data_IF_760522313130
#
_entry.id   IF_760522313130
#
_cell.length_a   1.000
_cell.length_b   1.000
_cell.length_c   1.000
_cell.angle_alpha   90.00
_cell.angle_beta   90.00
_cell.angle_gamma   90.00
#
_symmetry.space_group_name_H-M   'P 1'
#
loop_
_entity.id
_entity.type
_entity.pdbx_description
1 polymer ?
#
# COMPACT_ATOMS: atom_id res chain seq x y z
N UNK A 1 37.93 -26.44 -5.35
CA UNK A 1 36.96 -25.59 -5.07
C UNK A 1 36.50 -24.82 -5.66
N UNK A 2 34.96 -25.09 -6.58
CA UNK A 2 34.39 -24.36 -6.91
C UNK A 2 33.22 -24.14 -6.61
N UNK A 3 32.84 -22.64 -6.63
CA UNK A 3 31.92 -21.93 -5.80
C UNK A 3 31.07 -21.32 -6.69
N UNK A 4 29.49 -22.22 -6.47
CA UNK A 4 28.28 -22.08 -7.01
C UNK A 4 27.73 -21.01 -6.93
N UNK A 5 27.87 -20.09 -7.76
CA UNK A 5 26.78 -18.69 -8.03
C UNK A 5 25.45 -19.51 -8.46
N UNK A 6 24.47 -19.58 -8.07
CA UNK A 6 23.61 -19.96 -8.17
C UNK A 6 21.88 -18.57 -7.07
N UNK A 7 21.29 -18.54 -7.90
CA UNK A 7 20.00 -17.90 -7.68
C UNK A 7 20.02 -16.21 -7.18
N UNK A 8 20.31 -15.26 -8.03
CA UNK A 8 19.75 -13.82 -8.02
C UNK A 8 18.43 -14.18 -8.49
N UNK A 9 17.69 -14.20 -7.25
CA UNK A 9 15.94 -14.25 -7.68
C UNK A 9 15.58 -12.57 -8.33
N UNK A 10 15.03 -12.50 -9.47
CA UNK A 10 14.00 -11.73 -10.14
C UNK A 10 13.00 -10.82 -8.97
N UNK A 11 12.97 -11.21 -7.88
CA UNK A 11 12.27 -10.73 -6.91
C UNK A 11 12.51 -9.26 -6.54
N UNK A 12 13.87 -9.11 -6.55
CA UNK A 12 14.82 -7.57 -5.83
C UNK A 12 14.36 -6.83 -6.67
N UNK A 13 13.79 -6.90 -8.43
CA UNK A 13 13.98 -5.75 -9.18
C UNK A 13 11.79 -5.10 -8.94
N UNK A 14 11.57 -5.86 -7.67
CA UNK A 14 10.51 -4.78 -8.24
C UNK A 14 10.52 -3.84 -7.10
N UNK A 15 10.95 -4.00 -5.91
CA UNK A 15 10.82 -2.66 -4.80
C UNK A 15 12.31 -2.06 -5.62
N UNK A 16 12.92 -2.11 -6.64
CA UNK A 16 13.88 -1.40 -6.88
C UNK A 16 13.79 -0.42 -8.31
N UNK A 17 12.80 -0.79 -8.84
CA UNK A 17 12.15 -0.39 -10.42
C UNK A 17 11.85 0.91 -10.27
N UNK A 18 11.34 1.98 -9.29
CA UNK A 18 11.00 3.40 -8.95
C UNK A 18 12.03 4.05 -7.60
N UNK A 19 13.34 4.30 -9.03
CA UNK A 19 14.39 5.45 -7.89
C UNK A 19 15.59 5.39 -9.25
N UNK A 20 15.18 6.81 -10.12
CA UNK A 20 16.35 7.49 -10.28
C UNK A 20 15.20 8.96 -11.09
N UNK A 21 15.73 10.32 -10.75
CA UNK A 21 15.63 11.85 -11.10
C UNK A 21 14.41 12.03 -10.10
N UNK A 22 15.01 12.74 -9.25
CA UNK A 22 13.75 13.74 -8.26
C UNK A 22 14.92 15.36 -9.21
N UNK A 23 13.88 16.42 -9.79
CA UNK A 23 13.61 17.41 -9.75
C UNK A 23 12.70 18.15 -10.24
N UNK A 24 12.31 18.82 -9.37
CA UNK A 24 11.34 20.20 -9.66
C UNK A 24 10.18 19.63 -10.31
N UNK A 25 8.74 20.52 -9.42
CA UNK A 25 7.79 20.45 -10.38
C UNK A 25 6.15 20.38 -9.09
N UNK A 26 6.49 21.21 -7.94
CA UNK A 26 4.87 21.32 -7.17
C UNK A 26 4.16 22.35 -7.61
N UNK A 27 3.21 22.05 -9.17
CA UNK A 27 2.30 22.39 -9.26
C UNK A 27 0.78 22.05 -8.81
N UNK A 28 0.04 23.18 -7.77
CA UNK A 28 -0.64 22.88 -7.03
C UNK A 28 -2.47 21.97 -8.19
N UNK A 29 -1.80 20.61 -7.89
CA UNK A 29 -2.87 19.85 -9.21
C UNK A 29 -4.00 19.62 -8.13
N UNK A 30 -4.44 19.96 -6.96
CA UNK A 30 -5.78 19.94 -6.04
C UNK A 30 -7.00 20.08 -6.90
N UNK A 31 -6.84 21.38 -7.41
CA UNK A 31 -8.21 22.00 -8.03
C UNK A 31 -8.97 20.63 -8.95
N UNK A 32 -8.19 19.66 -9.89
CA UNK A 32 -8.95 19.08 -10.66
C UNK A 32 -9.31 17.71 -10.48
N UNK A 33 -9.62 17.35 -8.94
CA UNK A 33 -10.10 16.00 -8.29
C UNK A 33 -10.79 16.43 -7.24
N UNK A 34 -12.02 17.18 -7.27
CA UNK A 34 -13.20 17.20 -6.55
C UNK A 34 -13.78 16.21 -6.52
N UNK A 35 -14.74 15.79 -5.26
CA UNK A 35 -16.11 14.21 -5.76
C UNK A 35 -16.33 14.32 -6.51
N UNK A 36 -17.33 15.47 -6.70
CA UNK A 36 -18.15 15.62 -8.42
C UNK A 36 -17.18 15.46 -9.69
N UNK A 37 -15.72 15.88 -9.37
CA UNK A 37 -15.04 15.08 -10.52
C UNK A 37 -14.63 13.82 -11.06
N UNK A 38 -14.60 13.03 -10.36
CA UNK A 38 -13.95 11.47 -10.28
C UNK A 38 -14.85 10.94 -10.88
N UNK A 39 -16.50 11.01 -10.45
CA UNK A 39 -17.25 10.01 -11.31
C UNK A 39 -17.36 10.56 -12.88
N UNK A 40 -17.18 11.49 -13.16
CA UNK A 40 -17.24 12.05 -14.89
C UNK A 40 -15.57 11.66 -15.58
N UNK A 41 -14.49 11.67 -14.62
CA UNK A 41 -13.17 11.45 -15.01
C UNK A 41 -13.26 10.29 -15.37
N UNK A 42 -13.57 9.12 -14.67
CA UNK A 42 -14.23 7.42 -14.72
C UNK A 42 -15.11 6.69 -15.88
N UNK A 43 -15.74 8.01 -16.44
CA UNK A 43 -17.02 7.40 -17.35
C UNK A 43 -16.79 7.84 -18.73
N UNK A 44 -15.83 9.19 -19.19
CA UNK A 44 -14.69 9.12 -20.13
C UNK A 44 -13.66 8.14 -20.32
N UNK A 45 -13.24 7.17 -19.33
CA UNK A 45 -12.10 6.75 -19.49
C UNK A 45 -12.78 4.78 -19.93
N UNK A 46 -11.85 4.32 -20.43
CA UNK A 46 -12.32 2.69 -20.96
C UNK A 46 -11.75 2.08 -19.41
N UNK A 47 -12.34 2.12 -18.21
CA UNK A 47 -11.99 1.70 -16.83
C UNK A 47 -13.29 0.98 -16.23
N UNK A 48 -12.75 -0.09 -15.73
CA UNK A 48 -13.62 -0.93 -15.46
C UNK A 48 -13.71 -0.83 -13.72
N UNK A 49 -14.19 0.37 -12.84
CA UNK A 49 -14.47 -0.08 -11.34
C UNK A 49 -15.68 -0.59 -11.25
N UNK A 50 -15.76 -1.06 -10.03
CA UNK A 50 -17.39 -1.80 -9.73
C UNK A 50 -17.66 -0.48 -8.82
N UNK A 51 -19.44 -0.57 -8.65
CA UNK A 51 -20.02 0.05 -8.17
C UNK A 51 -19.88 0.90 -6.97
N UNK A 52 -19.24 -0.29 -6.11
CA UNK A 52 -18.42 0.27 -4.64
C UNK A 52 -16.77 0.70 -4.77
N UNK A 53 -16.31 0.38 -5.66
CA UNK A 53 -15.23 0.85 -5.88
C UNK A 53 -15.21 2.59 -5.97
N UNK A 54 -16.01 2.76 -7.15
CA UNK A 54 -16.67 4.39 -7.68
C UNK A 54 -17.11 4.91 -6.23
N UNK A 55 -18.06 4.35 -5.09
CA UNK A 55 -18.44 5.22 -4.04
C UNK A 55 -17.69 5.03 -2.91
N UNK A 56 -16.18 4.38 -3.15
CA UNK A 56 -15.07 4.39 -2.32
C UNK A 56 -14.28 5.67 -2.69
N UNK A 57 -13.93 5.66 -3.86
CA UNK A 57 -13.10 6.72 -4.55
C UNK A 57 -13.98 8.01 -4.47
N UNK A 58 -14.94 8.06 -4.12
CA UNK A 58 -15.65 9.04 -4.09
C UNK A 58 -15.33 9.94 -2.59
N UNK A 59 -15.95 8.72 -1.97
CA UNK A 59 -15.62 8.95 -0.49
C UNK A 59 -14.53 9.07 0.06
N UNK A 60 -13.29 9.10 -0.77
CA UNK A 60 -12.15 9.41 -0.10
C UNK A 60 -11.54 10.10 -0.66
N UNK A 61 -12.34 11.11 -1.67
CA UNK A 61 -11.88 12.29 -2.34
C UNK A 61 -11.42 13.35 -1.67
N UNK A 62 -11.76 14.12 -0.65
CA UNK A 62 -11.42 14.41 0.56
C UNK A 62 -10.78 14.51 1.22
N UNK A 63 -10.43 13.57 1.46
CA UNK A 63 -9.09 12.86 1.86
C UNK A 63 -9.89 12.43 3.21
N UNK A 64 -11.27 12.00 3.59
CA UNK A 64 -11.83 11.06 4.65
C UNK A 64 -12.24 10.24 4.08
N UNK A 65 -13.19 9.59 5.45
CA UNK A 65 -13.79 8.41 5.23
C UNK A 65 -15.22 8.99 5.66
N UNK A 66 -16.01 8.78 5.10
CA UNK A 66 -17.67 9.19 5.77
C UNK A 66 -18.57 8.42 5.33
N UNK A 67 -18.68 8.20 4.21
CA UNK A 67 -19.83 6.86 4.18
C UNK A 67 -19.18 5.34 4.49
N UNK A 68 -17.94 5.00 4.21
CA UNK A 68 -17.18 3.78 4.83
C UNK A 68 -16.65 3.47 5.98
N UNK A 69 -16.88 2.35 6.65
CA UNK A 69 -15.76 1.94 7.85
C UNK A 69 -14.69 2.08 7.51
N UNK A 70 -13.37 1.71 8.35
CA UNK A 70 -12.24 1.70 7.84
C UNK A 70 -12.11 0.27 7.26
N UNK A 71 -12.66 -0.49 7.98
CA UNK A 71 -12.73 -2.10 7.34
C UNK A 71 -13.89 -1.93 6.25
N UNK A 72 -14.89 -1.91 6.00
CA UNK A 72 -15.45 -1.58 4.51
C UNK A 72 -14.69 -0.99 3.32
N UNK A 73 -13.94 0.19 3.78
CA UNK A 73 -12.79 0.48 2.95
C UNK A 73 -12.08 -0.21 2.48
N UNK A 74 -11.19 -0.78 3.40
CA UNK A 74 -10.24 -1.60 3.18
C UNK A 74 -9.88 -2.78 2.52
N UNK A 75 -11.81 -3.60 3.10
CA UNK A 75 -12.05 -4.74 2.15
C UNK A 75 -12.45 -4.19 0.70
N UNK A 76 -13.07 -3.28 0.24
CA UNK A 76 -13.81 -2.94 -0.83
C UNK A 76 -12.49 -3.01 -1.72
N UNK A 77 -11.32 -1.67 -1.24
CA UNK A 77 -9.85 -1.32 -1.96
C UNK A 77 -9.04 -2.68 -2.47
N UNK A 78 -9.33 -3.48 -1.31
CA UNK A 78 -8.84 -5.04 -1.41
C UNK A 78 -9.80 -6.26 -2.56
N UNK A 79 -11.00 -5.70 -3.06
CA UNK A 79 -11.55 -6.56 -4.10
C UNK A 79 -12.80 -6.83 -3.47
N UNK A 80 -13.44 -6.50 -2.25
CA UNK A 80 -15.04 -6.75 -1.84
C UNK A 80 -15.84 -6.13 -2.51
N UNK A 81 -15.59 -5.75 -3.95
CA UNK A 81 -16.29 -5.15 -4.61
C UNK A 81 -17.77 -5.26 -5.29
N UNK A 82 -18.87 -6.42 -4.59
CA UNK A 82 -20.16 -6.45 -4.56
C UNK A 82 -20.48 -6.49 -2.92
N UNK A 83 -21.66 -6.10 -2.76
CA UNK A 83 -22.06 -6.47 -1.90
C UNK A 83 -22.79 -7.75 -0.51
N UNK A 84 -22.71 -8.39 -1.52
CA UNK A 84 -22.01 -9.73 -0.76
C UNK A 84 -20.91 -10.54 -0.36
N UNK A 85 -19.69 -9.74 -1.46
CA UNK A 85 -18.72 -10.28 -1.16
C UNK A 85 -18.05 -9.19 0.06
N UNK A 86 -18.69 -8.25 0.40
CA UNK A 86 -18.23 -7.32 1.40
C UNK A 86 -18.93 -7.75 2.68
N UNK A 87 -20.23 -7.99 2.29
CA UNK A 87 -20.94 -8.77 3.89
C UNK A 87 -20.31 -10.15 4.36
N UNK A 88 -19.67 -10.52 3.10
CA UNK A 88 -18.93 -12.01 3.63
C UNK A 88 -17.60 -12.03 4.81
N UNK A 89 -17.26 -11.10 4.06
CA UNK A 89 -15.76 -10.56 4.60
C UNK A 89 -15.78 -9.61 5.65
N UNK A 90 -16.88 -8.83 5.99
CA UNK A 90 -17.73 -8.19 7.22
C UNK A 90 -17.21 -9.25 8.21
N UNK A 91 -18.05 -10.09 8.08
CA UNK A 91 -18.57 -11.49 8.84
C UNK A 91 -17.51 -11.93 9.43
N UNK A 92 -16.32 -12.40 8.45
CA UNK A 92 -15.23 -13.12 8.86
C UNK A 92 -14.27 -12.35 9.77
N UNK A 93 -14.16 -10.63 9.69
CA UNK A 93 -13.36 -9.90 10.58
C UNK A 93 -14.08 -9.64 11.43
N UNK A 94 -15.68 -9.61 11.61
CA UNK A 94 -16.38 -9.62 13.11
C UNK A 94 -16.01 -10.85 13.78
N UNK A 95 -15.86 -11.81 13.09
CA UNK A 95 -15.84 -12.99 14.13
C UNK A 95 -14.56 -13.27 14.72
N UNK A 96 -13.28 -12.88 14.43
CA UNK A 96 -11.61 -12.99 15.03
C UNK A 96 -11.63 -11.41 15.55
N UNK A 97 -12.41 -10.49 15.33
CA UNK A 97 -12.01 -9.62 16.08
C UNK A 97 -12.93 -9.28 17.32
N UNK A 98 -14.17 -10.55 17.07
CA UNK A 98 -14.76 -11.10 18.61
C UNK A 98 -14.39 -11.96 19.28
N UNK A 99 -13.33 -12.87 18.58
CA UNK A 99 -12.71 -13.91 19.78
C UNK A 99 -11.69 -13.35 20.11
N UNK A 100 -10.44 -11.74 19.43
CA UNK A 100 -9.94 -10.92 19.99
C UNK A 100 -9.80 -10.26 21.56
N UNK A 101 -11.37 -9.84 21.59
CA UNK A 101 -11.66 -9.16 22.50
C UNK A 101 -11.95 -10.07 23.98
N UNK A 102 -12.41 -10.97 23.65
CA UNK A 102 -12.63 -12.12 24.84
C UNK A 102 -11.00 -12.61 25.44
N UNK A 103 -10.09 -12.86 23.95
CA UNK A 103 -9.40 -12.93 24.48
C UNK A 103 -8.00 -12.17 25.03
N UNK A 104 -8.05 -10.75 24.83
CA UNK A 104 -7.13 -9.60 25.20
C UNK A 104 -7.84 -8.81 26.26
N UNK A 105 -7.43 -9.06 27.56
CA UNK A 105 -7.97 -8.34 28.47
C UNK A 105 -7.76 -6.55 28.35
N UNK A 106 -8.74 -5.98 28.28
CA UNK A 106 -9.08 -4.21 28.20
C UNK A 106 -7.94 -3.49 29.22
N UNK A 107 -7.72 -4.23 30.05
CA UNK A 107 -7.51 -4.04 31.83
C UNK A 107 -5.80 -3.71 31.38
N UNK A 108 -5.38 -4.54 30.68
CA UNK A 108 -3.92 -4.14 30.21
C UNK A 108 -3.51 -2.93 29.69
N UNK A 109 -1.94 -2.88 30.49
CA UNK A 109 -1.07 -1.46 30.52
C UNK A 109 -1.15 -1.17 28.80
N UNK A 110 -0.92 -0.35 27.72
CA UNK A 110 -1.38 0.37 26.80
C UNK A 110 0.17 -1.13 25.59
N UNK A 111 1.51 -0.97 26.08
CA UNK A 111 2.25 -1.82 25.70
C UNK A 111 2.03 -3.40 25.33
N UNK A 112 1.29 -3.67 27.09
CA UNK A 112 1.08 -5.16 26.51
C UNK A 112 -0.21 -5.46 25.92
N UNK A 113 -0.99 -4.52 25.89
CA UNK A 113 -2.28 -4.88 24.77
C UNK A 113 -1.78 -4.83 23.54
N UNK A 114 -0.86 -4.34 22.76
CA UNK A 114 -0.16 -3.92 21.80
C UNK A 114 0.47 -5.12 20.96
N UNK A 115 1.57 -5.73 22.30
CA UNK A 115 2.02 -6.96 22.41
C UNK A 115 0.65 -8.00 22.03
N UNK A 116 -0.27 -8.54 22.61
CA UNK A 116 -0.89 -9.41 22.60
C UNK A 116 -1.44 -9.25 21.60
N UNK A 117 -2.45 -8.51 20.64
CA UNK A 117 -3.40 -7.71 19.86
C UNK A 117 -1.89 -8.35 18.33
N UNK A 118 -0.56 -7.83 18.25
CA UNK A 118 0.51 -8.59 17.61
C UNK A 118 0.95 -9.79 17.84
N UNK A 119 0.99 -10.78 18.94
CA UNK A 119 1.06 -12.51 18.69
C UNK A 119 -0.37 -12.67 18.61
N UNK A 120 -1.61 -12.30 18.61
CA UNK A 120 -2.64 -12.81 18.38
C UNK A 120 -3.22 -12.55 17.13
N UNK A 121 -2.20 -11.89 16.02
CA UNK A 121 -2.55 -11.81 14.58
C UNK A 121 -1.84 -13.02 14.43
N UNK A 122 -0.13 -12.87 14.47
CA UNK A 122 0.42 -14.00 13.82
C UNK A 122 -0.17 -15.45 14.38
N UNK A 123 -0.74 -15.75 15.67
CA UNK A 123 -1.23 -17.37 16.17
C UNK A 123 -2.66 -17.06 15.12
N UNK A 124 -3.42 -16.10 14.53
CA UNK A 124 -4.68 -16.58 14.43
C UNK A 124 -4.70 -16.59 12.89
N UNK A 125 -4.04 -15.59 12.45
CA UNK A 125 -4.30 -15.08 10.85
C UNK A 125 -2.61 -14.44 10.24
N UNK A 126 -1.88 -13.87 10.44
CA UNK A 126 -0.35 -14.17 9.52
C UNK A 126 0.01 -15.51 9.53
N UNK A 127 0.11 -16.39 8.66
CA UNK A 127 0.84 -17.38 8.53
C UNK A 127 1.45 -17.70 7.59
N UNK A 128 1.33 -16.99 6.70
CA UNK A 128 2.78 -16.68 5.32
C UNK A 128 3.07 -15.51 4.97
N UNK A 129 4.54 -15.22 5.25
CA UNK A 129 4.53 -13.56 4.16
C UNK A 129 5.00 -13.59 3.28
N UNK A 130 4.36 -12.85 2.12
CA UNK A 130 4.39 -12.94 0.70
C UNK A 130 5.12 -11.58 0.56
N UNK A 131 5.99 -11.88 -0.22
CA UNK A 131 7.00 -10.47 -1.05
C UNK A 131 6.23 -10.08 -2.54
N UNK A 132 5.19 -10.78 -2.75
CA UNK A 132 4.49 -10.03 -3.91
C UNK A 132 2.95 -9.59 -3.12
N UNK A 133 2.24 -8.54 -4.48
CA UNK A 133 1.23 -7.94 -3.46
C UNK A 133 -0.16 -8.91 -3.26
N UNK A 134 -0.37 -8.38 -2.12
CA UNK A 134 -1.73 -9.34 -1.28
C UNK A 134 -2.75 -8.56 -0.85
N UNK A 135 -3.77 -8.92 -0.88
CA UNK A 135 -4.70 -8.06 -0.38
C UNK A 135 -5.18 -8.53 1.03
N UNK A 136 -6.37 -7.64 1.33
CA UNK A 136 -7.41 -8.72 2.81
C UNK A 136 -8.01 -9.27 2.55
N UNK A 137 -8.26 -9.91 1.43
CA UNK A 137 -8.82 -11.14 1.29
C UNK A 137 -8.23 -12.37 1.05
N UNK A 138 -6.80 -12.22 0.50
CA UNK A 138 -5.87 -13.36 0.47
C UNK A 138 -5.48 -13.83 2.27
N UNK A 139 -5.67 -13.02 3.54
CA UNK A 139 -5.44 -13.42 4.88
C UNK A 139 -7.09 -14.08 5.24
N UNK A 140 -7.88 -14.00 4.94
CA UNK A 140 -8.99 -14.86 5.28
C UNK A 140 -8.93 -15.97 4.48
N UNK A 141 -8.26 -16.13 3.49
CA UNK A 141 -8.63 -17.66 3.03
C UNK A 141 -7.16 -18.50 3.15
N UNK A 142 -6.65 -18.06 3.11
CA UNK A 142 -4.78 -18.47 3.26
C UNK A 142 -3.93 -18.45 3.94
N UNK A 143 -4.27 -17.15 4.77
CA UNK A 143 -3.62 -16.66 6.63
C UNK A 143 -1.96 -15.78 5.31
N UNK A 144 -2.07 -15.73 4.05
CA UNK A 144 -0.74 -14.50 3.27
C UNK A 144 -0.99 -13.27 3.41
N UNK A 145 0.15 -12.60 3.74
CA UNK A 145 0.06 -11.44 4.51
C UNK A 145 1.65 -10.51 3.90
N UNK A 146 1.68 -9.56 3.69
CA UNK A 146 2.41 -8.71 3.20
C UNK A 146 2.84 -7.38 4.50
N UNK A 147 3.85 -6.58 4.15
CA UNK A 147 3.65 -5.51 5.28
C UNK A 147 2.50 -4.56 5.82
N UNK A 148 2.03 -4.44 3.93
CA UNK A 148 0.65 -3.16 4.46
C UNK A 148 -0.56 -4.15 4.74
N UNK A 149 -0.69 -5.20 4.43
CA UNK A 149 -1.81 -6.26 4.94
C UNK A 149 -1.78 -6.08 6.44
N UNK A 150 -0.64 -6.75 6.97
CA UNK A 150 -0.53 -6.92 8.24
C UNK A 150 -0.16 -5.52 8.81
N UNK A 151 0.05 -4.50 8.84
CA UNK A 151 0.35 -3.21 9.50
C UNK A 151 -1.38 -2.62 9.23
N UNK A 152 -2.28 -2.90 8.28
CA UNK A 152 -3.16 -2.57 8.18
C UNK A 152 -4.44 -3.15 8.98
N UNK A 153 -3.93 -4.56 9.12
CA UNK A 153 -4.49 -5.34 10.47
C UNK A 153 -4.65 -5.08 11.64
N UNK A 154 -3.64 -4.63 12.00
CA UNK A 154 -2.92 -4.47 13.33
C UNK A 154 -3.68 -2.64 13.63
N UNK A 155 -3.99 -2.20 12.46
CA UNK A 155 -4.24 -0.46 12.93
C UNK A 155 -5.71 -0.76 13.37
N UNK A 156 -6.20 -1.82 12.64
CA UNK A 156 -7.88 -2.18 12.95
C UNK A 156 -8.12 -2.52 14.27
N UNK A 157 -7.56 -2.78 14.31
CA UNK A 157 -7.59 -3.97 15.98
C UNK A 157 -7.16 -3.19 16.89
N UNK A 158 -6.01 -2.13 16.74
CA UNK A 158 -5.36 -1.48 17.34
C UNK A 158 -6.21 -0.42 18.31
N UNK A 159 -6.86 0.56 17.02
CA UNK A 159 -8.12 1.69 17.00
C UNK A 159 -9.19 0.39 17.91
N UNK A 160 -9.46 -0.78 17.94
CA UNK A 160 -10.85 -0.75 18.95
C UNK A 160 -10.62 -0.98 20.28
N UNK A 161 -9.02 -0.91 20.50
CA UNK A 161 -8.98 -1.14 21.58
C UNK A 161 -8.19 0.09 21.95
N UNK A 162 -8.25 1.43 21.04
CA UNK A 162 -8.19 2.47 21.99
C UNK A 162 -6.63 3.08 21.99
N UNK A 163 -5.80 2.08 21.02
CA UNK A 163 -4.43 2.40 21.58
C UNK A 163 -3.45 3.02 20.31
N UNK A 164 -3.05 4.15 21.28
CA UNK A 164 -2.28 5.53 19.48
C UNK A 164 -1.35 4.60 18.79
N UNK A 165 -1.65 4.56 17.71
CA UNK A 165 -0.39 3.63 16.91
C UNK A 165 -1.05 4.56 15.46
N UNK A 166 -0.05 4.43 14.98
CA UNK A 166 1.12 4.86 13.11
C UNK A 166 0.88 3.85 12.92
N UNK A 167 0.27 3.92 10.82
CA UNK A 167 1.08 3.01 10.10
C UNK A 167 2.13 3.91 9.33
N UNK A 168 3.23 3.42 9.73
CA UNK A 168 4.70 4.31 8.95
C UNK A 168 4.86 3.72 8.06
N UNK A 169 4.87 4.51 6.54
CA UNK A 169 5.58 3.80 5.59
C UNK A 169 6.75 4.38 5.22
N UNK A 170 7.76 3.97 4.66
CA UNK A 170 9.25 3.92 4.45
C UNK A 170 9.16 3.31 2.73
N UNK A 171 10.12 3.69 2.29
CA UNK A 171 10.73 3.56 0.44
C UNK A 171 10.01 2.35 0.46
N UNK A 172 10.87 1.28 0.93
CA UNK A 172 10.70 -0.10 0.77
C UNK A 172 9.47 -0.86 1.73
N UNK A 173 9.08 -0.28 2.67
CA UNK A 173 8.24 -1.01 3.95
C UNK A 173 7.69 -0.55 4.76
N UNK A 174 6.85 -0.92 5.32
CA UNK A 174 5.88 -0.28 6.06
C UNK A 174 5.19 -1.14 7.74
N UNK A 175 5.31 -0.11 8.77
CA UNK A 175 5.06 -1.00 10.28
C UNK A 175 4.68 -0.12 11.12
N UNK A 176 4.24 -0.44 12.42
CA UNK A 176 3.48 0.44 13.01
C UNK A 176 4.34 0.68 13.99
N UNK A 177 4.13 2.38 14.17
CA UNK A 177 4.72 2.93 15.47
C UNK A 177 3.46 2.85 16.49
N UNK A 178 3.51 2.67 17.66
CA UNK A 178 3.25 2.37 18.47
C UNK A 178 3.18 3.84 19.56
N UNK A 179 2.57 5.22 19.49
CA UNK A 179 3.01 6.65 20.00
C UNK A 179 2.80 6.56 21.68
N UNK A 180 3.70 6.11 22.19
CA UNK A 180 4.24 5.98 23.47
C UNK A 180 5.56 6.53 23.91
N UNK A 181 5.90 6.69 24.81
CA UNK A 181 7.13 7.37 25.46
C UNK A 181 7.99 6.57 25.99
N UNK A 182 9.52 6.03 25.79
CA UNK A 182 9.56 6.05 23.99
C UNK A 182 8.47 5.35 23.45
N UNK A 183 8.22 5.72 22.32
CA UNK A 183 7.44 5.27 20.92
C UNK A 183 8.15 3.77 20.79
N UNK A 184 7.20 2.68 20.49
CA UNK A 184 7.73 1.57 19.98
C UNK A 184 7.86 1.19 18.07
N UNK A 185 8.21 0.82 18.18
CA UNK A 185 8.34 0.02 16.54
C UNK A 185 7.48 -1.27 16.44
N UNK A 186 6.66 -1.95 15.79
CA UNK A 186 5.78 -3.23 15.63
C UNK A 186 5.89 -3.72 14.27
N UNK A 187 6.97 -5.00 14.17
CA UNK A 187 7.46 -4.76 12.68
C UNK A 187 6.60 -6.41 12.78
N UNK A 188 5.71 -5.90 11.82
CA UNK A 188 3.87 -7.49 11.47
C UNK A 188 4.93 -8.67 10.87
N UNK A 189 6.20 -7.79 9.81
CA UNK A 189 6.87 -9.38 9.16
C UNK A 189 7.80 -10.09 10.01
N UNK A 190 8.28 -9.49 11.13
CA UNK A 190 9.29 -10.34 11.81
C UNK A 190 8.27 -11.43 12.79
N UNK A 191 7.96 -12.07 12.86
CA UNK A 191 6.47 -13.08 14.12
C UNK A 191 6.96 -13.08 15.16
N UNK A 192 8.80 -13.41 15.54
CA UNK A 192 8.89 -13.53 16.57
C UNK A 192 9.56 -12.57 17.35
N UNK A 193 10.08 -11.27 17.14
CA UNK A 193 10.75 -10.36 17.16
C UNK A 193 10.67 -8.74 16.52
N UNK A 194 9.27 -8.39 16.64
CA UNK A 194 8.29 -7.81 15.60
C UNK A 194 8.04 -6.79 16.74
N UNK A 195 7.66 -7.31 18.00
CA UNK A 195 7.26 -6.28 18.90
C UNK A 195 8.54 -5.49 19.58
N UNK A 196 8.41 -4.17 19.61
CA UNK A 196 9.47 -3.47 19.79
C UNK A 196 10.67 -3.80 18.65
N UNK A 197 10.21 -3.62 18.16
CA UNK A 197 11.76 -4.00 16.82
C UNK A 197 12.51 -2.68 17.16
N UNK A 198 13.96 -3.16 16.60
CA UNK A 198 15.07 -1.78 16.83
C UNK A 198 15.61 -2.01 15.79
N UNK A 199 15.80 -1.05 14.85
CA UNK A 199 16.20 -1.65 13.44
C UNK A 199 18.08 -1.05 13.77
N UNK A 200 18.78 -1.77 13.31
CA UNK A 200 20.36 -0.55 13.64
C UNK A 200 20.47 0.19 12.37
N UNK A 201 21.27 0.93 12.29
CA UNK A 201 21.98 1.25 11.35
C UNK A 201 22.65 0.67 9.95
N UNK A 202 23.14 -0.11 10.54
CA UNK A 202 23.73 -1.00 9.20
C UNK A 202 22.62 -1.79 8.44
N UNK A 203 21.45 -1.83 9.15
CA UNK A 203 20.62 -2.77 9.08
C UNK A 203 19.68 -2.26 8.04
N UNK A 204 19.18 -1.31 8.13
CA UNK A 204 19.01 -0.34 6.98
C UNK A 204 19.57 0.04 5.82
N UNK A 205 20.92 0.56 5.57
CA UNK A 205 21.46 0.83 4.75
C UNK A 205 22.10 -0.68 4.13
N UNK A 206 21.98 -1.52 4.69
CA UNK A 206 22.30 -3.14 4.34
C UNK A 206 20.54 -3.62 2.96
N UNK A 207 19.73 -3.15 3.82
CA UNK A 207 18.32 -3.23 2.93
C UNK A 207 18.40 -2.25 1.82
N UNK A 208 19.13 -0.85 1.87
CA UNK A 208 18.98 0.07 1.21
C UNK A 208 19.94 -0.93 -0.58
N UNK A 209 20.86 -0.78 -0.17
CA UNK A 209 21.80 -1.68 -1.01
C UNK A 209 21.14 -2.66 -1.78
N UNK A 210 20.36 -3.53 -0.63
CA UNK A 210 20.05 -4.93 -1.69
C UNK A 210 19.01 -4.76 -2.52
N UNK A 211 18.27 -3.67 -2.37
CA UNK A 211 17.15 -3.02 -3.07
C UNK A 211 17.36 -2.16 -3.96
N UNK A 212 18.60 -1.87 -4.44
CA UNK A 212 19.12 -0.74 -4.98
C UNK A 212 19.09 0.45 -5.24
N UNK A 213 18.02 0.86 -3.79
CA UNK A 213 17.66 2.34 -3.24
C UNK A 213 18.97 3.07 -3.54
N UNK A 214 19.80 2.93 -2.94
CA UNK A 214 21.37 3.00 -2.79
C UNK A 214 22.03 2.37 -3.43
N UNK A 215 23.86 3.27 -3.79
CA UNK A 215 24.94 2.44 -4.39
C UNK A 215 26.05 2.67 -3.40
N UNK A 216 26.70 1.54 -3.63
CA UNK A 216 28.28 1.88 -2.80
C UNK A 216 29.21 3.40 -2.82
N UNK A 217 28.45 3.81 -4.17
CA UNK A 217 28.66 4.95 -4.61
C UNK A 217 28.32 6.46 -4.07
N UNK A 218 26.77 6.19 -3.51
CA UNK A 218 26.69 7.13 -2.84
C UNK A 218 26.68 6.55 -1.35
N UNK A 219 26.89 5.71 -0.71
CA UNK A 219 27.45 5.20 0.50
C UNK A 219 29.03 6.06 0.69
N UNK A 220 29.87 6.09 -0.51
CA UNK A 220 31.48 6.80 -0.14
C UNK A 220 31.15 8.24 -0.23
N UNK A 221 30.29 8.92 -0.79
CA UNK A 221 30.19 10.28 -0.82
C UNK A 221 29.59 10.92 0.45
N UNK A 222 27.86 10.82 0.08
CA UNK A 222 27.28 10.94 1.36
C UNK A 222 27.48 10.75 3.09
N UNK A 223 28.02 9.27 2.73
CA UNK A 223 28.61 8.89 4.54
C UNK A 223 27.07 8.25 5.03
N UNK A 224 26.89 7.35 5.66
CA UNK A 224 25.91 6.12 6.68
C UNK A 224 25.55 7.28 7.24
N UNK A 225 25.93 8.40 8.15
CA UNK A 225 24.94 8.99 8.78
C UNK A 225 24.19 9.93 8.02
N UNK A 226 24.17 10.75 6.78
CA UNK A 226 23.55 11.17 5.85
C UNK A 226 22.53 10.38 5.62
N UNK A 227 22.57 9.41 4.78
CA UNK A 227 21.98 8.48 4.55
C UNK A 227 20.71 8.08 4.97
N UNK A 228 21.48 6.78 6.59
CA UNK A 228 20.37 6.79 7.24
C UNK A 228 19.51 8.16 7.78
N UNK A 229 20.03 9.20 7.96
CA UNK A 229 19.31 10.31 8.29
C UNK A 229 17.72 10.62 7.07
N UNK A 230 18.76 10.78 5.75
CA UNK A 230 17.59 10.84 4.53
C UNK A 230 16.76 9.77 4.67
N UNK A 231 17.06 8.71 4.53
CA UNK A 231 15.93 7.75 5.25
C UNK A 231 15.07 8.07 6.02
N UNK A 232 15.06 7.97 7.16
CA UNK A 232 14.27 8.42 8.31
C UNK A 232 13.94 10.06 8.08
N UNK A 233 13.97 10.74 7.48
CA UNK A 233 13.43 11.81 6.73
C UNK A 233 11.99 11.61 6.07
N UNK A 234 12.37 11.00 5.02
CA UNK A 234 11.42 10.15 4.56
C UNK A 234 10.37 8.93 4.55
N UNK A 235 10.07 8.82 6.02
CA UNK A 235 9.29 8.46 6.38
C UNK A 235 8.05 8.64 6.79
N UNK A 236 7.05 8.20 6.30
CA UNK A 236 5.38 8.98 6.53
C UNK A 236 4.75 8.50 6.95
N UNK A 237 3.83 8.63 8.01
CA UNK A 237 2.63 8.30 8.73
C UNK A 237 1.14 8.65 7.65
N UNK A 238 1.10 7.24 7.32
CA UNK A 238 -0.38 7.22 6.66
C UNK A 238 -1.68 7.31 7.11
N UNK A 239 -2.61 8.45 6.33
CA UNK A 239 -3.63 8.32 7.03
C UNK A 239 -4.35 7.41 6.63
N UNK A 240 -5.56 7.34 7.29
CA UNK A 240 -5.99 6.21 7.09
C UNK A 240 -6.86 5.80 5.38
N UNK A 241 -6.86 6.67 4.96
CA UNK A 241 -7.22 6.82 3.51
C UNK A 241 -6.41 6.91 2.87
N UNK A 242 -4.87 7.81 2.98
CA UNK A 242 -3.74 6.88 2.30
C UNK A 242 -3.12 5.56 2.22
N UNK A 243 -3.72 4.85 3.40
CA UNK A 243 -3.11 3.94 2.75
C UNK A 243 -4.12 2.31 2.17
N UNK A 244 -5.31 3.29 1.71
CA UNK A 244 -6.19 2.48 0.91
C UNK A 244 -5.65 2.97 -1.02
N UNK A 245 -4.56 3.80 -0.99
CA UNK A 245 -4.19 4.22 -2.41
C UNK A 245 -2.96 3.19 -2.39
N UNK A 246 -2.15 2.64 -1.32
CA UNK A 246 -1.34 1.36 -0.91
C UNK A 246 -2.19 0.02 -1.52
N UNK A 247 -3.45 0.38 -1.07
CA UNK A 247 -3.91 -1.54 -1.58
C UNK A 247 -4.45 -1.37 -3.40
N UNK A 248 -4.94 -0.22 -3.56
CA UNK A 248 -4.60 0.03 -4.99
C UNK A 248 -3.70 -0.14 -5.84
N UNK A 249 -2.85 0.53 -5.18
CA UNK A 249 -1.46 0.60 -5.82
C UNK A 249 -0.71 -0.76 -6.00
N UNK A 250 -1.05 -1.82 -4.95
CA UNK A 250 -0.84 -3.51 -4.66
C UNK A 250 -1.72 -4.09 -5.96
N UNK A 251 -2.92 -3.50 -6.00
CA UNK A 251 -3.72 -4.47 -7.09
C UNK A 251 -3.17 -4.17 -8.57
N UNK A 252 -2.62 -3.21 -8.85
CA UNK A 252 -2.18 -2.33 -10.17
C UNK A 252 -1.02 -3.23 -10.53
N UNK A 253 0.20 -3.20 -9.37
CA UNK A 253 0.86 -3.94 -9.70
C UNK A 253 0.95 -5.57 -10.09
N UNK A 254 -0.06 -6.36 -9.17
CA UNK A 254 -1.13 -7.53 -9.51
C UNK A 254 -1.58 -7.38 -11.11
N UNK A 255 -2.00 -6.63 -11.30
CA UNK A 255 -2.88 -7.03 -12.82
C UNK A 255 -1.38 -6.24 -13.69
N UNK A 256 -0.65 -5.53 -13.66
CA UNK A 256 0.68 -5.35 -14.67
C UNK A 256 1.25 -6.88 -14.59
N UNK A 257 1.48 -7.42 -13.93
CA UNK A 257 2.41 -9.07 -13.47
C UNK A 257 1.64 -9.65 -14.12
N UNK A 258 0.52 -9.28 -14.37
CA UNK A 258 -0.62 -10.84 -15.17
C UNK A 258 -1.21 -10.35 -16.63
N UNK A 259 -0.26 -8.60 -16.97
CA UNK A 259 -0.36 -8.16 -18.48
C UNK A 259 -1.59 -7.60 -18.73
N UNK A 260 -2.86 -7.49 -17.45
CA UNK A 260 -3.80 -6.88 -17.60
C UNK A 260 -3.70 -5.08 -17.33
N UNK A 261 -2.92 -4.98 -18.68
CA UNK A 261 -3.08 -3.18 -19.12
C UNK A 261 -4.47 -2.40 -18.10
N UNK A 262 -5.83 -2.52 -18.73
CA UNK A 262 -6.99 -1.96 -18.14
C UNK A 262 -6.66 -1.96 -16.94
N UNK A 263 -7.14 -3.13 -16.43
CA UNK A 263 -6.94 -3.21 -14.49
C UNK A 263 -5.67 -2.52 -14.27
N UNK A 264 -4.47 -2.99 -14.41
CA UNK A 264 -3.24 -2.53 -14.28
C UNK A 264 -3.76 -0.24 -13.67
N UNK A 265 -3.87 -0.49 -15.20
CA UNK A 265 -4.23 1.44 -15.34
C UNK A 265 -5.30 1.74 -14.54
N UNK A 266 -6.25 1.34 -14.38
CA UNK A 266 -7.43 1.63 -13.40
C UNK A 266 -6.84 1.78 -12.06
N UNK A 267 -6.38 0.66 -11.40
CA UNK A 267 -5.79 0.53 -10.26
C UNK A 267 -5.12 1.77 -9.48
N UNK A 268 -3.84 1.96 -10.80
CA UNK A 268 -3.21 2.95 -10.50
C UNK A 268 -3.62 4.00 -10.67
N UNK A 269 -4.24 4.73 -11.70
CA UNK A 269 -5.22 5.69 -11.26
C UNK A 269 -6.64 6.04 -9.95
N UNK A 270 -6.48 5.10 -9.72
CA UNK A 270 -7.18 4.87 -8.20
C UNK A 270 -6.60 5.25 -7.01
N UNK A 271 -5.59 4.57 -7.25
CA UNK A 271 -4.17 4.91 -5.91
C UNK A 271 -3.64 6.51 -5.81
N UNK A 272 -3.74 7.31 -7.17
CA UNK A 272 -3.53 8.86 -7.26
C UNK A 272 -4.72 9.36 -7.26
N UNK A 273 -5.78 9.28 -7.37
CA UNK A 273 -7.39 9.92 -6.99
C UNK A 273 -7.16 10.24 -5.75
N UNK A 274 -7.05 8.66 -5.00
CA UNK A 274 -7.22 9.17 -3.25
C UNK A 274 -5.64 9.09 -2.66
N UNK A 275 -4.56 9.53 -3.29
CA UNK A 275 -3.53 10.22 -2.88
C UNK A 275 -2.49 11.03 -3.70
N UNK A 276 -3.13 12.15 -4.27
CA UNK A 276 -2.95 12.72 -5.45
C UNK A 276 -1.56 13.21 -5.36
N UNK A 277 -0.89 13.89 -3.94
CA UNK A 277 0.46 14.37 -3.77
C UNK A 277 1.35 13.29 -3.75
N UNK A 278 1.39 12.08 -3.93
CA UNK A 278 2.36 11.09 -3.98
C UNK A 278 2.71 10.97 -5.62
N UNK A 279 3.56 11.51 -5.76
CA UNK A 279 4.43 11.28 -7.46
C UNK A 279 4.43 9.74 -7.20
N UNK A 280 4.81 9.04 -6.74
CA UNK A 280 4.88 7.10 -7.06
C UNK A 280 3.63 6.95 -7.69
N UNK A 281 2.24 7.40 -7.71
CA UNK A 281 1.13 6.66 -7.70
C UNK A 281 0.59 7.53 -9.37
N UNK A 282 1.25 9.45 -9.51
CA UNK A 282 1.13 9.33 -10.56
C UNK A 282 1.91 9.12 -11.59
N UNK A 283 3.28 9.15 -11.71
CA UNK A 283 3.93 7.75 -12.52
C UNK A 283 3.69 6.68 -12.56
N UNK A 284 2.96 5.89 -11.91
CA UNK A 284 2.30 4.60 -12.23
C UNK A 284 1.39 4.62 -12.71
N UNK A 285 0.70 5.86 -12.74
CA UNK A 285 -0.80 5.79 -13.61
C UNK A 285 -0.59 5.93 -14.68
N UNK A 286 0.57 7.27 -15.11
CA UNK A 286 1.27 7.67 -16.65
C UNK A 286 1.75 6.57 -17.22
N UNK A 287 2.05 5.77 -16.59
CA UNK A 287 3.08 4.70 -16.89
C UNK A 287 2.52 3.32 -17.57
N UNK A 288 1.09 2.60 -16.84
CA UNK A 288 0.33 2.04 -17.25
C UNK A 288 -0.88 2.47 -18.00
N UNK A 289 -1.27 3.80 -17.87
CA UNK A 289 -1.85 4.61 -18.92
C UNK A 289 -0.77 4.41 -20.60
N UNK A 290 0.08 4.60 -20.56
CA UNK A 290 1.00 4.38 -21.66
C UNK A 290 1.11 3.28 -22.45
N UNK A 291 1.23 2.36 -21.03
CA UNK A 291 1.47 0.95 -21.27
C UNK A 291 -0.10 0.37 -22.11
N UNK A 292 -1.41 0.66 -21.67
CA UNK A 292 -2.59 0.56 -21.92
C UNK A 292 -2.86 0.59 -23.47
N UNK A 293 -2.32 2.17 -23.55
CA UNK A 293 -2.65 2.56 -24.89
C UNK A 293 -1.79 2.09 -26.33
N UNK A 294 -0.84 1.38 -25.70
CA UNK A 294 0.02 0.61 -26.49
C UNK A 294 -0.59 -0.55 -26.83
N UNK A 295 -1.30 -1.54 -26.20
CA UNK A 295 -2.16 -2.76 -25.65
C UNK A 295 -3.02 -2.23 -26.94
N UNK A 296 -4.03 -1.31 -26.62
CA UNK A 296 -4.95 -0.80 -27.62
C UNK A 296 -4.44 -0.39 -28.51
N UNK A 297 -3.68 0.37 -29.48
CA UNK A 297 -3.24 0.19 -30.47
C UNK A 297 -2.88 -1.17 -31.28
N UNK A 298 -2.06 -2.10 -30.75
CA UNK A 298 -1.95 -3.72 -31.44
C UNK A 298 -3.27 -4.18 -31.48
N UNK A 299 -4.44 -4.06 -30.71
CA UNK A 299 -5.08 -4.64 -30.83
C UNK A 299 -6.20 -3.87 -31.82
N UNK A 300 -6.74 -2.80 -32.69
CA UNK A 300 -6.93 -2.12 -33.22
C UNK A 300 -8.09 -1.54 -32.58
N UNK A 301 -8.11 -0.95 -31.18
CA UNK A 301 -9.16 -0.50 -30.31
C UNK A 301 -9.28 0.80 -30.53
N UNK A 302 -9.94 1.54 -31.35
CA UNK A 302 -9.44 3.22 -31.51
C UNK A 302 -9.94 4.15 -30.59
N UNK A 303 -11.66 3.85 -30.53
CA UNK A 303 -12.27 4.95 -29.42
C UNK A 303 -11.33 4.18 -28.10
N UNK A 304 -11.62 3.75 -27.54
CA UNK A 304 -10.02 3.69 -27.00
C UNK A 304 -9.16 4.03 -26.27
N UNK A 305 -8.31 3.78 -27.34
CA UNK A 305 -7.07 4.85 -27.65
C UNK A 305 -7.09 6.00 -27.72
N UNK A 306 -8.31 6.56 -28.44
CA UNK A 306 -8.50 8.22 -28.20
C UNK A 306 -8.49 9.04 -26.93
N UNK A 307 -9.20 8.11 -25.79
CA UNK A 307 -9.78 8.71 -24.82
C UNK A 307 -8.45 8.24 -23.67
N UNK A 308 -8.04 7.43 -24.20
CA UNK A 308 -6.28 7.03 -23.30
C UNK A 308 -5.52 8.20 -23.22
N UNK A 309 -5.64 8.21 -24.97
CA UNK A 309 -4.83 9.55 -25.47
C UNK A 309 -4.82 10.92 -24.83
N UNK A 310 -6.13 10.99 -25.09
CA UNK A 310 -6.35 12.69 -24.37
C UNK A 310 -5.88 13.04 -22.75
N UNK A 311 -6.54 11.51 -21.79
CA UNK A 311 -6.49 11.79 -20.72
C UNK A 311 -4.43 12.05 -20.47
N UNK A 312 -3.80 10.86 -21.37
CA UNK A 312 -2.45 11.27 -21.28
C UNK A 312 -1.95 12.78 -21.50
N UNK A 313 -2.84 13.58 -22.39
CA UNK A 313 -2.49 15.16 -22.29
C UNK A 313 -2.79 15.94 -21.66
N UNK A 314 -4.38 15.11 -20.74
CA UNK A 314 -4.12 16.38 -19.95
C UNK A 314 -3.63 16.21 -18.68
N UNK A 315 -2.78 14.89 -18.41
CA UNK A 315 -2.63 14.10 -17.07
C UNK A 315 -1.07 14.75 -17.23
N UNK A 316 -0.40 15.13 -18.48
CA UNK A 316 1.38 15.87 -18.68
C UNK A 316 0.92 16.90 -18.21
N UNK A 317 0.24 17.67 -18.40
CA UNK A 317 -0.19 19.76 -17.90
C UNK A 317 0.60 19.00 -16.13
#
# INVERSE_FOLDING_TARGET
MTTNFSKISFTGLMCASISLFFLFGTNSFAQLYTPDRVPKLIDDLPVFFKPLEIQLLSDTSDGLLNSFTLLDAGLIASGATTPVSLSQNRRRFKYLQQHALLSIPYLLHTEHRAAEIFYYLHRQILRRFETRPVTLLDLWTRGHYNCITASYLYFIFARRYDLPVAVVETPMHAYIRLNTHPSLVIELTLPKRGFGFSQTRDDVLSNLLNAGLITPYDLSISGIDALFKAYRERQRILTPVQILAVFFYNRALAAYEHRDMPYAFQYALAAHLIHPEDARYRRLTRNFALAYATALRRDGETESLQAITAFLQDFAQ
#
